data_IF_583897402358
#
_entry.id   IF_583897402358
#
_cell.length_a   1.000
_cell.length_b   1.000
_cell.length_c   1.000
_cell.angle_alpha   90.00
_cell.angle_beta   90.00
_cell.angle_gamma   90.00
#
_symmetry.space_group_name_H-M   'P 1'
#
loop_
_entity.id
_entity.type
_entity.pdbx_description
1 polymer ?
#
# COMPACT_ATOMS: atom_id res chain seq x y z
N UNK A 1 -16.91 13.66 -15.84
CA UNK A 1 -17.45 12.59 -15.36
C UNK A 1 -18.13 13.00 -14.18
N UNK A 2 -19.22 11.89 -13.20
CA UNK A 2 -20.00 11.90 -11.91
C UNK A 2 -18.51 11.22 -10.74
N UNK A 3 -18.17 10.51 -11.18
CA UNK A 3 -16.98 9.92 -10.12
C UNK A 3 -15.56 10.39 -10.69
N UNK A 4 -14.55 10.35 -9.50
CA UNK A 4 -12.65 10.59 -9.84
C UNK A 4 -11.96 9.95 -8.97
N UNK A 5 -11.28 9.08 -10.09
CA UNK A 5 -10.68 8.22 -9.43
C UNK A 5 -8.84 8.60 -8.85
N UNK A 6 -8.67 8.78 -8.09
CA UNK A 6 -7.30 9.26 -7.60
C UNK A 6 -6.59 7.75 -7.32
N UNK A 7 -5.27 7.29 -8.24
CA UNK A 7 -4.82 6.03 -8.58
C UNK A 7 -3.41 6.09 -8.62
N UNK A 8 -2.76 5.57 -7.46
CA UNK A 8 -1.06 5.76 -7.33
C UNK A 8 -0.93 4.56 -9.02
N UNK A 9 0.07 5.11 -9.87
CA UNK A 9 0.87 4.54 -10.68
C UNK A 9 1.53 3.18 -10.33
N UNK A 10 1.73 2.35 -8.74
CA UNK A 10 2.62 1.22 -8.72
C UNK A 10 1.58 0.60 -8.13
N UNK A 11 0.00 0.51 -8.39
CA UNK A 11 -0.90 -0.45 -8.33
C UNK A 11 -1.21 -1.19 -8.84
N UNK A 12 -2.24 -2.79 -8.76
CA UNK A 12 -2.64 -3.37 -9.41
C UNK A 12 -3.81 -3.89 -8.97
N UNK A 13 -5.01 -3.52 -10.10
CA UNK A 13 -6.16 -3.70 -9.87
C UNK A 13 -6.96 -4.92 -10.23
N UNK A 14 -7.32 -6.05 -10.14
CA UNK A 14 -8.70 -6.31 -10.59
C UNK A 14 -9.61 -6.13 -11.60
N UNK A 15 -9.99 -6.97 -12.94
CA UNK A 15 -10.44 -6.72 -13.82
C UNK A 15 -11.95 -6.15 -13.52
N UNK A 16 -12.47 -6.70 -12.22
CA UNK A 16 -13.90 -6.46 -11.86
C UNK A 16 -13.87 -4.94 -11.05
N UNK A 17 -12.92 -4.60 -10.26
CA UNK A 17 -12.47 -3.58 -9.31
C UNK A 17 -13.08 -2.48 -9.31
N UNK A 18 -12.96 -1.80 -10.50
CA UNK A 18 -13.57 -0.03 -11.02
C UNK A 18 -15.36 -0.14 -10.91
N UNK A 19 -15.85 -1.52 -11.44
CA UNK A 19 -17.28 -1.72 -11.49
C UNK A 19 -17.87 -1.68 -10.38
N UNK A 20 -17.13 -2.58 -9.37
CA UNK A 20 -17.73 -3.14 -8.08
C UNK A 20 -17.34 -1.96 -7.05
N UNK A 21 -16.77 -1.01 -7.50
CA UNK A 21 -17.03 0.29 -6.38
C UNK A 21 -17.94 0.89 -6.99
N UNK A 22 -17.99 1.57 -8.34
CA UNK A 22 -18.71 2.23 -8.62
C UNK A 22 -20.61 1.66 -8.56
N UNK A 23 -20.87 0.28 -8.31
CA UNK A 23 -22.07 0.28 -7.90
C UNK A 23 -22.60 0.17 -6.82
N UNK A 24 -21.37 0.20 -5.75
CA UNK A 24 -21.36 0.59 -4.22
C UNK A 24 -21.73 2.08 -3.71
N UNK A 25 -21.03 3.17 -5.38
CA UNK A 25 -21.40 4.06 -4.93
C UNK A 25 -22.66 4.78 -5.34
N UNK A 26 -22.94 4.22 -6.36
CA UNK A 26 -24.36 4.18 -6.96
C UNK A 26 -25.62 3.69 -5.95
N UNK A 27 -25.15 2.80 -5.29
CA UNK A 27 -26.35 2.48 -4.30
C UNK A 27 -26.23 2.85 -2.84
N UNK A 28 -24.94 3.52 -2.47
CA UNK A 28 -24.77 4.77 -1.37
C UNK A 28 -24.47 5.85 -1.82
N UNK A 29 -25.51 7.06 -1.80
CA UNK A 29 -25.34 8.59 -2.19
C UNK A 29 -24.68 9.42 -1.02
N UNK A 30 -24.62 8.83 0.19
CA UNK A 30 -23.89 9.63 0.95
C UNK A 30 -22.32 9.14 1.05
N UNK A 31 -21.93 8.18 0.41
CA UNK A 31 -20.64 7.89 -0.06
C UNK A 31 -20.05 9.32 -1.09
N UNK A 32 -19.33 9.86 0.06
CA UNK A 32 -18.02 10.66 -0.60
C UNK A 32 -17.14 10.42 -1.25
N UNK A 33 -16.96 9.21 -0.54
CA UNK A 33 -15.68 8.95 -1.02
C UNK A 33 -15.42 6.85 -0.57
N UNK A 34 -14.92 6.15 -1.62
CA UNK A 34 -14.46 4.96 -1.51
C UNK A 34 -12.99 4.33 -1.34
N UNK A 35 -12.39 3.91 -0.68
CA UNK A 35 -10.95 3.14 -0.59
C UNK A 35 -11.08 1.79 -0.87
N UNK A 36 -9.95 1.04 -0.96
CA UNK A 36 -10.79 -0.56 -0.90
C UNK A 36 -9.53 -1.24 -0.19
N UNK A 37 -9.89 -2.84 -0.04
CA UNK A 37 -8.66 -3.48 0.73
C UNK A 37 -6.99 -3.42 -0.33
N UNK A 38 -6.10 -2.64 0.07
CA UNK A 38 -4.52 -2.96 -0.29
C UNK A 38 -3.93 -4.08 0.12
N UNK A 39 -3.07 -4.89 -0.59
CA UNK A 39 -2.02 -5.89 -0.04
C UNK A 39 -0.52 -5.25 -0.38
N UNK A 40 0.14 -5.41 0.46
CA UNK A 40 1.34 -5.80 -0.29
C UNK A 40 2.10 -6.93 -1.36
N UNK A 41 3.40 -6.78 -1.62
CA UNK A 41 3.44 -7.76 -2.42
C UNK A 41 3.45 -9.27 -1.90
N UNK A 42 3.57 -9.34 -0.26
CA UNK A 42 3.93 -10.50 -0.16
C UNK A 42 2.75 -11.04 0.33
N UNK A 43 1.70 -10.38 0.10
CA UNK A 43 0.21 -10.60 0.14
C UNK A 43 -0.66 -10.15 1.48
N UNK A 44 -0.13 -9.61 2.33
CA UNK A 44 -0.19 -9.06 3.49
C UNK A 44 -1.42 -7.60 3.66
N UNK A 45 -2.24 -7.62 4.56
CA UNK A 45 -2.83 -6.52 4.58
C UNK A 45 -2.37 -5.43 4.73
N UNK A 46 -2.47 -4.14 3.91
CA UNK A 46 -2.04 -2.80 4.29
C UNK A 46 -2.61 -1.96 5.14
N UNK A 47 -2.10 -2.04 6.78
CA UNK A 47 -3.12 -1.28 7.13
C UNK A 47 -4.06 0.53 6.99
N UNK A 48 -3.26 1.43 6.12
CA UNK A 48 -3.16 2.38 5.93
C UNK A 48 -4.18 2.28 4.80
N UNK A 49 -5.18 0.55 4.40
CA UNK A 49 -6.18 1.04 3.51
C UNK A 49 -7.53 1.55 4.00
N UNK A 50 -7.22 1.77 5.85
CA UNK A 50 -8.23 2.33 6.56
C UNK A 50 -7.87 3.06 7.55
N UNK A 51 -8.11 4.43 8.08
CA UNK A 51 -7.30 5.50 8.69
C UNK A 51 -8.30 5.76 9.93
N UNK A 52 -7.94 6.02 11.05
CA UNK A 52 -8.71 7.03 12.08
C UNK A 52 -7.79 8.36 11.56
N UNK A 53 -8.53 9.48 12.43
CA UNK A 53 -8.53 10.81 12.30
C UNK A 53 -6.81 10.68 13.39
N UNK A 54 -6.49 11.91 12.25
CA UNK A 54 -5.13 11.79 13.08
C UNK A 54 -4.84 13.02 13.99
N UNK A 55 -5.67 12.44 15.01
CA UNK A 55 -5.24 13.24 16.23
C UNK A 55 -3.94 13.53 17.17
N UNK A 56 -3.21 14.55 17.79
CA UNK A 56 -2.31 14.30 18.44
C UNK A 56 -2.07 13.23 19.28
N UNK A 57 -2.63 12.67 19.56
CA UNK A 57 -2.93 11.25 20.53
C UNK A 57 -2.97 10.58 19.80
N UNK A 58 -3.95 9.95 18.74
CA UNK A 58 -3.16 8.61 17.97
C UNK A 58 -2.28 8.78 17.41
N UNK A 59 -1.28 10.10 16.62
CA UNK A 59 -0.54 9.85 16.32
C UNK A 59 0.58 9.50 16.96
N UNK A 60 0.54 10.13 18.10
CA UNK A 60 1.93 9.94 19.58
C UNK A 60 1.65 8.43 19.97
N UNK A 61 0.74 7.36 19.63
CA UNK A 61 0.46 6.28 20.19
C UNK A 61 1.11 5.59 18.34
N UNK A 62 1.02 6.02 17.15
CA UNK A 62 1.42 5.77 16.49
C UNK A 62 2.79 5.48 16.36
N UNK A 63 3.60 6.57 16.29
CA UNK A 63 5.12 6.98 16.29
C UNK A 63 5.67 6.51 17.70
N UNK A 64 4.90 6.05 18.76
CA UNK A 64 5.83 5.40 20.28
C UNK A 64 5.90 3.37 19.77
N UNK A 65 5.06 2.97 18.61
CA UNK A 65 4.54 1.58 18.50
C UNK A 65 3.43 1.20 19.62
N UNK A 66 3.03 2.02 19.94
CA UNK A 66 2.07 1.40 21.36
C UNK A 66 0.80 1.08 20.50
N UNK A 67 0.35 1.16 19.45
CA UNK A 67 -0.59 0.50 18.58
C UNK A 67 -0.52 -1.14 18.27
N UNK A 68 0.84 -1.07 18.32
CA UNK A 68 1.61 -3.11 18.06
C UNK A 68 1.57 -3.52 19.31
N UNK A 69 1.84 -2.74 20.35
CA UNK A 69 1.66 -3.71 21.79
C UNK A 69 0.46 -3.99 21.90
N UNK A 70 -0.65 -3.09 21.72
CA UNK A 70 -2.00 -3.08 22.04
C UNK A 70 -2.63 -2.78 21.13
N UNK A 71 -3.45 -3.96 19.62
CA UNK A 71 -3.58 -3.71 18.86
C UNK A 71 -5.08 -3.48 19.01
N UNK A 72 -6.29 -4.50 19.72
CA UNK A 72 -7.79 -4.86 20.00
C UNK A 72 -7.88 -3.53 20.98
N UNK A 73 -6.83 -2.30 21.64
CA UNK A 73 -7.28 -1.59 22.84
C UNK A 73 -7.67 -0.23 21.63
N UNK A 74 -9.32 0.22 21.93
CA UNK A 74 -8.94 1.17 21.03
C UNK A 74 -8.78 2.38 21.21
N UNK A 75 -7.70 2.85 22.49
CA UNK A 75 -6.86 3.91 22.86
C UNK A 75 -5.92 4.22 22.04
N UNK A 76 -5.23 3.38 21.92
CA UNK A 76 -4.17 3.28 20.97
C UNK A 76 -4.05 2.71 19.62
N UNK A 77 -4.65 1.90 19.03
CA UNK A 77 -5.43 1.08 17.66
C UNK A 77 -6.47 2.41 17.16
N UNK A 78 -6.59 3.76 17.68
CA UNK A 78 -7.37 4.96 17.15
C UNK A 78 -6.69 5.45 15.59
N UNK A 79 -5.48 5.01 15.17
CA UNK A 79 -5.16 5.26 14.11
C UNK A 79 -5.19 4.35 12.82
N UNK A 80 -4.81 2.72 13.07
CA UNK A 80 -5.31 1.86 11.78
C UNK A 80 -6.01 1.25 12.05
N UNK A 81 -7.05 1.50 13.08
CA UNK A 81 -8.72 0.86 13.17
C UNK A 81 -8.36 -0.64 12.85
N UNK A 82 -7.25 -1.31 13.63
CA UNK A 82 -7.10 -2.70 13.46
C UNK A 82 -7.98 -3.44 13.94
N UNK A 83 -8.46 -3.37 15.05
CA UNK A 83 -10.09 -4.36 14.98
C UNK A 83 -11.40 -4.26 14.29
N UNK A 84 -11.47 -3.28 12.55
CA UNK A 84 -12.48 -3.55 12.25
C UNK A 84 -11.86 -4.87 10.81
N UNK A 85 -12.60 -5.23 10.70
CA UNK A 85 -12.52 -6.55 10.20
C UNK A 85 -12.55 -5.98 8.44
N UNK A 86 -10.47 -6.28 8.13
CA UNK A 86 -10.49 -6.34 6.61
C UNK A 86 -11.07 -6.42 5.31
N UNK A 87 -12.51 -7.49 5.75
CA UNK A 87 -12.94 -8.17 4.81
C UNK A 87 -14.25 -7.79 5.03
N UNK A 88 -15.07 -6.77 5.33
CA UNK A 88 -16.17 -5.95 5.63
C UNK A 88 -15.86 -4.58 4.94
N UNK A 89 -16.82 -3.73 4.93
CA UNK A 89 -17.43 -2.56 4.50
C UNK A 89 -17.59 -1.71 5.70
N UNK A 90 -16.60 -0.98 6.34
CA UNK A 90 -16.68 0.23 6.97
C UNK A 90 -16.74 1.43 6.77
N UNK A 91 -17.43 2.55 6.95
CA UNK A 91 -17.37 3.82 6.88
C UNK A 91 -16.04 4.25 8.23
N UNK A 92 -15.26 4.99 7.03
CA UNK A 92 -13.91 5.40 8.30
C UNK A 92 -13.31 6.82 8.22
N UNK A 93 -12.64 7.33 9.05
CA UNK A 93 -12.38 8.73 9.15
C UNK A 93 -11.86 8.75 7.55
N UNK A 94 -10.69 8.24 7.59
CA UNK A 94 -9.64 8.27 6.90
C UNK A 94 -9.42 7.34 5.71
N UNK A 95 -9.50 7.67 4.30
CA UNK A 95 -8.75 6.69 3.13
C UNK A 95 -7.43 7.04 2.97
N UNK A 96 -6.43 5.75 1.97
CA UNK A 96 -5.59 6.07 1.23
C UNK A 96 -5.55 6.41 -0.10
N UNK A 97 -4.74 7.24 -0.61
CA UNK A 97 -4.84 8.37 -1.55
C UNK A 97 -4.01 7.35 -3.22
N UNK A 98 -3.67 6.07 -2.67
CA UNK A 98 -3.09 5.83 -3.29
C UNK A 98 -3.99 4.76 -4.46
N UNK A 99 -5.30 5.07 -3.51
CA UNK A 99 -6.73 4.07 -4.40
C UNK A 99 -7.92 5.03 -4.03
N UNK A 100 -8.17 6.29 -4.10
CA UNK A 100 -9.31 7.07 -3.73
C UNK A 100 -10.75 6.96 -5.00
N UNK A 101 -11.77 7.09 -5.13
CA UNK A 101 -13.20 6.45 -5.86
C UNK A 101 -13.45 7.98 -5.20
N UNK A 102 -13.93 9.08 -5.57
CA UNK A 102 -14.56 10.35 -5.20
C UNK A 102 -15.67 10.72 -5.59
N UNK A 103 -16.77 11.04 -5.46
CA UNK A 103 -17.69 11.35 -5.70
C UNK A 103 -17.71 12.99 -6.22
N UNK A 104 -17.90 13.28 -7.68
CA UNK A 104 -17.68 14.70 -8.36
C UNK A 104 -18.51 15.61 -6.93
N UNK A 105 -20.01 15.52 -6.75
CA UNK A 105 -20.57 15.99 -5.53
C UNK A 105 -20.21 16.45 -4.28
N UNK A 106 -19.29 15.39 -3.80
CA UNK A 106 -18.63 15.37 -2.74
C UNK A 106 -17.62 16.81 -3.07
N UNK A 107 -16.42 16.45 -3.92
CA UNK A 107 -15.29 17.23 -4.24
C UNK A 107 -15.87 18.43 -4.32
N UNK A 108 -16.91 18.73 -4.98
CA UNK A 108 -17.57 20.59 -5.41
C UNK A 108 -18.02 21.19 -3.83
N UNK A 109 -18.19 19.85 -2.40
CA UNK A 109 -18.88 20.60 -1.69
C UNK A 109 -17.12 20.78 -0.93
N UNK A 110 -16.29 19.79 -0.60
CA UNK A 110 -15.29 19.78 0.30
C UNK A 110 -13.96 20.61 -0.60
N UNK A 111 -14.25 20.70 -1.52
CA UNK A 111 -12.98 21.12 -2.56
C UNK A 111 -12.10 20.27 -3.28
N UNK A 112 -10.92 20.55 -3.76
CA UNK A 112 -10.26 19.74 -4.87
C UNK A 112 -9.05 19.59 -3.41
N UNK A 113 -8.02 18.71 -3.68
CA UNK A 113 -6.64 18.37 -3.10
C UNK A 113 -6.32 19.65 -3.02
N UNK A 114 -5.94 20.23 -1.76
CA UNK A 114 -5.03 21.22 -1.35
C UNK A 114 -3.98 21.61 -1.75
N UNK A 115 -3.15 22.15 -2.33
CA UNK A 115 -1.72 22.37 -2.84
C UNK A 115 -0.70 22.76 -1.31
N UNK A 116 -1.00 22.65 -0.33
CA UNK A 116 0.27 22.77 0.41
C UNK A 116 0.65 21.69 0.53
N UNK A 117 -0.17 20.72 0.27
CA UNK A 117 0.88 18.96 1.17
C UNK A 117 1.35 18.86 -0.78
N UNK A 118 2.78 18.73 -1.02
CA UNK A 118 3.34 18.25 -1.84
C UNK A 118 3.73 16.74 -2.14
N UNK A 119 3.17 15.97 -0.99
CA UNK A 119 3.51 14.80 -0.70
C UNK A 119 2.90 14.29 0.26
N UNK A 120 2.05 13.06 0.64
CA UNK A 120 1.65 13.05 2.19
C UNK A 120 0.38 14.23 2.81
N UNK A 121 -0.15 13.25 3.43
CA UNK A 121 -1.12 13.93 3.90
C UNK A 121 -2.34 14.95 3.21
N UNK A 122 -2.15 14.81 1.73
CA UNK A 122 -3.31 15.34 1.25
C UNK A 122 -4.43 14.43 1.04
N UNK A 123 -4.45 13.35 1.25
CA UNK A 123 -5.81 11.98 1.22
C UNK A 123 -6.01 12.09 2.70
N UNK A 124 -5.55 12.39 3.53
CA UNK A 124 -6.05 12.95 5.23
C UNK A 124 -7.08 14.49 5.02
N UNK A 125 -5.77 15.09 4.52
CA UNK A 125 -6.88 16.29 4.44
C UNK A 125 -8.47 16.65 3.78
N UNK A 126 -7.92 15.90 2.47
CA UNK A 126 -9.61 15.63 1.52
C UNK A 126 -10.60 14.72 2.06
N UNK A 127 -10.09 13.60 2.81
CA UNK A 127 -11.36 13.09 3.63
C UNK A 127 -11.62 13.47 4.92
N UNK A 128 -10.64 14.34 5.73
CA UNK A 128 -11.50 15.11 6.88
C UNK A 128 -12.57 15.80 5.72
N UNK A 129 -12.29 16.72 5.27
CA UNK A 129 -13.06 17.50 4.55
C UNK A 129 -14.40 17.15 3.53
N UNK A 130 -14.49 15.67 3.08
CA UNK A 130 -15.59 15.21 2.83
C UNK A 130 -16.42 14.67 4.08
N UNK A 131 -15.82 14.45 4.70
CA UNK A 131 -16.41 14.33 5.94
C UNK A 131 -17.06 15.76 6.58
N UNK A 132 -16.36 16.71 6.85
CA UNK A 132 -16.87 17.83 7.35
C UNK A 132 -18.15 18.34 6.50
N UNK A 133 -18.05 18.29 4.61
CA UNK A 133 -18.80 18.64 3.93
C UNK A 133 -20.44 17.52 4.25
N UNK A 134 -20.07 16.59 5.16
CA UNK A 134 -21.57 15.67 5.33
C UNK A 134 -21.62 14.76 4.81
N UNK A 135 -20.73 14.16 3.86
CA UNK A 135 -20.74 12.64 3.07
C UNK A 135 -19.88 11.47 4.35
N UNK A 136 -19.75 10.75 3.59
CA UNK A 136 -19.17 9.46 4.05
C UNK A 136 -17.90 8.56 3.77
N UNK A 137 -16.65 8.47 4.26
CA UNK A 137 -15.77 7.91 3.22
C UNK A 137 -16.13 6.07 3.73
N UNK A 138 -15.68 5.23 3.09
CA UNK A 138 -16.05 3.86 2.63
C UNK A 138 -14.84 3.29 2.94
N UNK A 139 -14.44 2.41 3.49
CA UNK A 139 -13.38 1.27 3.09
C UNK A 139 -14.40 0.12 2.55
N UNK A 140 -14.01 -0.68 1.03
CA UNK A 140 -14.38 -1.53 0.52
C UNK A 140 -13.36 -2.50 0.74
N UNK A 141 -14.06 -3.91 0.88
CA UNK A 141 -12.87 -5.09 1.22
C UNK A 141 -12.39 -6.01 -0.65
N UNK A 142 -12.41 -4.76 -1.40
CA UNK A 142 -11.97 -5.35 -2.89
C UNK A 142 -10.87 -5.10 -2.79
N UNK A 143 -9.95 -6.22 -2.88
CA UNK A 143 -8.77 -6.44 -3.01
C UNK A 143 -7.57 -5.75 -4.17
N UNK A 144 -6.87 -4.80 -3.48
CA UNK A 144 -5.78 -4.36 -5.18
C UNK A 144 -4.36 -4.89 -4.17
N UNK A 145 -3.30 -4.66 -4.84
CA UNK A 145 -2.14 -4.64 -4.56
C UNK A 145 -1.24 -3.73 -4.77
N UNK A 146 -0.65 -2.99 -3.92
CA UNK A 146 0.43 -1.76 -3.74
C UNK A 146 1.66 -2.05 -3.76
N UNK A 147 2.34 -2.20 -4.62
CA UNK A 147 4.10 -2.62 -4.73
C UNK A 147 4.94 -1.40 -4.15
N UNK A 148 4.47 -0.20 -3.53
CA UNK A 148 4.62 0.38 -2.45
C UNK A 148 6.35 0.47 -2.21
N UNK A 149 6.95 1.51 -3.00
CA UNK A 149 8.05 1.68 -2.78
C UNK A 149 9.05 2.55 -3.62
N UNK A 150 8.24 2.23 -4.79
CA UNK A 150 9.11 3.61 -6.08
C UNK A 150 9.36 4.84 -5.70
N UNK A 151 8.96 5.28 -5.23
CA UNK A 151 8.62 7.17 -5.09
C UNK A 151 9.42 7.82 -3.91
N UNK A 152 9.88 6.78 -3.12
CA UNK A 152 11.14 7.62 -2.24
C UNK A 152 11.62 6.76 -0.26
N UNK A 153 12.75 6.44 -0.84
CA UNK A 153 13.34 5.89 0.60
C UNK A 153 13.01 6.41 1.54
N UNK A 154 11.96 5.60 2.48
CA UNK A 154 11.91 5.99 3.79
C UNK A 154 13.47 6.55 4.54
N UNK A 155 14.29 6.52 4.15
CA UNK A 155 15.67 7.21 5.06
C UNK A 155 16.31 8.04 4.46
N UNK A 156 15.27 8.58 3.96
CA UNK A 156 15.96 9.86 2.93
C UNK A 156 15.59 10.94 3.88
N UNK A 157 16.72 12.23 3.64
CA UNK A 157 16.64 13.52 4.68
C UNK A 157 15.09 13.93 4.06
N UNK A 158 14.87 13.87 2.40
CA UNK A 158 13.75 14.44 2.29
C UNK A 158 12.28 13.92 2.56
N UNK A 159 12.12 12.49 2.47
CA UNK A 159 11.31 11.62 3.04
C UNK A 159 10.79 12.64 4.26
N UNK A 160 12.10 12.70 5.50
CA UNK A 160 11.38 12.61 6.62
C UNK A 160 10.76 14.46 6.63
N UNK A 161 11.06 15.24 5.95
CA UNK A 161 11.58 16.11 5.76
C UNK A 161 9.83 17.25 5.25
N UNK A 162 9.85 16.05 4.19
CA UNK A 162 8.21 15.86 3.52
C UNK A 162 7.14 15.25 4.57
N UNK A 163 7.48 14.37 5.05
CA UNK A 163 6.72 13.75 6.16
C UNK A 163 6.17 14.38 7.24
N UNK A 164 6.92 14.64 7.85
CA UNK A 164 7.03 15.88 9.40
C UNK A 164 6.44 17.24 8.49
N UNK A 165 6.76 17.81 8.14
CA UNK A 165 6.05 19.06 7.36
C UNK A 165 4.69 18.52 6.80
N UNK A 166 4.27 17.91 6.20
CA UNK A 166 2.56 17.47 5.89
C UNK A 166 2.12 17.06 7.53
N UNK A 167 2.84 16.50 8.47
CA UNK A 167 2.36 16.54 9.75
C UNK A 167 1.84 17.72 10.05
N UNK A 168 2.80 18.92 9.92
CA UNK A 168 2.17 19.97 10.87
C UNK A 168 2.10 20.99 9.92
N UNK A 169 1.33 21.14 8.52
CA UNK A 169 0.27 21.59 7.64
C UNK A 169 -0.76 20.78 8.60
N UNK A 170 -1.06 19.69 8.19
CA UNK A 170 -2.44 19.01 8.47
C UNK A 170 -2.71 19.59 10.28
N UNK A 171 -2.12 19.61 11.12
CA UNK A 171 -2.26 20.22 12.03
C UNK A 171 -2.37 21.40 12.22
N UNK A 172 -2.06 22.48 11.89
CA UNK A 172 -2.42 23.70 11.63
C UNK A 172 -3.48 24.17 11.04
N UNK A 173 -4.09 23.33 10.27
CA UNK A 173 -5.26 23.56 9.49
C UNK A 173 -6.38 23.19 10.27
N UNK A 174 -6.25 21.58 10.67
CA UNK A 174 -7.38 20.71 11.41
C UNK A 174 -7.50 20.92 13.06
N UNK A 175 -6.10 21.61 13.56
CA UNK A 175 -6.13 21.43 15.09
C UNK A 175 -6.42 22.78 15.79
N UNK A 176 -7.36 23.87 15.36
CA UNK A 176 -7.47 25.08 15.30
C UNK A 176 -8.64 25.42 16.72
N UNK A 177 -8.97 24.14 16.70
CA UNK A 177 -10.19 24.02 17.82
C UNK A 177 -9.24 23.92 19.37
N UNK A 178 -8.13 23.15 19.23
CA UNK A 178 -7.12 23.52 20.31
C UNK A 178 -6.85 24.43 21.09
N UNK A 179 -6.50 24.51 22.25
CA UNK A 179 -6.01 25.91 22.96
C UNK A 179 -4.46 26.06 22.49
N UNK A 180 -4.04 26.94 22.20
CA UNK A 180 -2.91 27.70 21.99
C UNK A 180 -1.60 27.14 22.48
N UNK A 181 -1.62 26.64 23.90
CA UNK A 181 -0.31 26.34 24.46
C UNK A 181 -0.23 24.96 23.63
N UNK A 182 -1.45 24.29 24.08
CA UNK A 182 -1.58 22.88 23.44
C UNK A 182 -0.97 23.23 21.46
N UNK A 183 -1.44 23.45 20.73
CA UNK A 183 -0.80 23.75 19.63
C UNK A 183 0.46 24.23 19.38
N UNK A 184 1.11 24.63 20.22
CA UNK A 184 2.22 24.81 20.27
C UNK A 184 3.13 23.71 20.92
N UNK A 185 2.69 23.20 22.02
CA UNK A 185 3.03 21.86 22.38
C UNK A 185 3.25 20.79 21.16
N UNK A 186 2.51 20.70 20.70
CA UNK A 186 2.06 19.47 19.51
C UNK A 186 3.22 19.76 18.33
N UNK A 187 3.15 21.11 17.88
CA UNK A 187 4.11 21.90 17.00
C UNK A 187 5.62 21.61 17.25
N UNK A 188 6.11 21.66 18.68
CA UNK A 188 7.36 21.72 19.25
C UNK A 188 8.09 20.12 19.30
N UNK A 189 6.53 18.92 19.41
CA UNK A 189 6.88 17.43 19.42
C UNK A 189 7.18 17.34 17.89
N UNK A 190 6.53 17.70 17.09
CA UNK A 190 6.65 17.45 15.57
C UNK A 190 8.10 17.83 15.23
N UNK A 191 8.50 19.24 15.80
CA UNK A 191 9.85 19.52 15.21
C UNK A 191 11.28 18.46 15.75
N UNK A 192 10.75 17.94 17.22
CA UNK A 192 12.02 17.45 17.77
C UNK A 192 11.82 15.89 17.44
N UNK A 193 10.50 15.55 16.64
CA UNK A 193 10.56 13.85 16.05
C UNK A 193 11.51 14.26 14.66
N UNK A 194 11.12 15.44 14.01
CA UNK A 194 11.75 15.75 12.71
C UNK A 194 13.41 15.49 12.77
N UNK A 195 13.97 16.14 13.98
CA UNK A 195 15.51 16.85 14.18
C UNK A 195 15.61 14.93 14.73
N UNK A 196 15.07 14.36 15.50
CA UNK A 196 15.52 12.80 16.19
C UNK A 196 15.13 12.10 15.01
N UNK A 197 14.88 12.38 13.64
CA UNK A 197 15.01 11.05 12.61
C UNK A 197 16.09 11.84 11.73
N UNK A 198 15.67 12.94 11.44
CA UNK A 198 16.77 13.42 10.40
C UNK A 198 18.72 13.05 11.21
N UNK A 199 18.89 13.20 12.24
CA UNK A 199 20.08 12.85 12.67
C UNK A 199 20.31 11.74 12.71
N UNK A 200 19.03 10.39 13.46
CA UNK A 200 19.14 8.98 12.49
C UNK A 200 19.87 8.80 11.31
N UNK A 201 19.06 9.41 10.20
CA UNK A 201 19.38 9.30 8.78
C UNK A 201 20.67 9.75 8.62
N UNK A 202 21.25 10.82 9.80
CA UNK A 202 22.92 11.48 9.41
C UNK A 202 23.75 10.52 9.69
N UNK A 203 23.45 9.43 11.01
CA UNK A 203 24.07 9.04 11.79
C UNK A 203 24.37 7.42 10.53
N UNK A 204 23.25 7.19 10.27
CA UNK A 204 23.35 5.91 9.14
C UNK A 204 24.23 6.06 8.05
N UNK A 205 23.99 6.92 7.73
CA UNK A 205 25.16 7.55 5.96
C UNK A 205 26.02 7.97 6.40
N UNK A 206 26.52 8.56 7.93
CA UNK A 206 27.97 8.44 7.85
C UNK A 206 28.79 7.29 8.97
N UNK A 207 28.26 6.76 9.33
CA UNK A 207 28.44 5.45 10.25
C UNK A 207 27.94 4.03 9.34
N UNK A 208 28.55 3.89 8.28
CA UNK A 208 27.75 2.97 7.89
C UNK A 208 27.82 1.35 8.69
N UNK A 209 28.97 1.07 8.65
CA UNK A 209 29.70 0.00 9.33
C UNK A 209 28.33 -0.70 10.80
N UNK A 210 27.91 0.25 11.71
CA UNK A 210 26.59 0.07 12.12
C UNK A 210 25.60 -0.63 11.22
N UNK A 211 25.14 -0.44 10.70
CA UNK A 211 24.14 -0.61 9.65
C UNK A 211 24.40 -1.58 8.60
N UNK A 212 25.47 -2.10 8.71
CA UNK A 212 26.01 -2.94 7.38
C UNK A 212 24.95 -3.83 6.63
N UNK A 213 23.94 -3.44 5.33
CA UNK A 213 23.28 -3.60 5.23
C UNK A 213 23.41 -5.77 4.81
N UNK A 214 22.34 -6.59 5.44
CA UNK A 214 22.52 -8.17 5.39
C UNK A 214 22.33 -7.89 3.76
N UNK A 215 23.17 -8.42 3.26
CA UNK A 215 23.00 -8.37 1.51
C UNK A 215 21.82 -8.71 0.85
N UNK A 216 21.58 -8.06 -0.51
CA UNK A 216 20.08 -8.13 -0.85
C UNK A 216 20.86 -9.93 -1.56
N UNK A 217 19.87 -10.77 -0.95
CA UNK A 217 19.53 -12.29 -1.33
C UNK A 217 19.04 -11.92 -3.18
N UNK A 218 20.17 -12.77 -3.74
CA UNK A 218 19.43 -12.39 -5.24
C UNK A 218 18.73 -13.08 -5.79
N UNK A 219 17.90 -12.41 -6.63
CA UNK A 219 15.88 -13.25 -6.70
C UNK A 219 16.18 -14.32 -7.11
N UNK A 220 14.98 -15.03 -6.91
CA UNK A 220 15.14 -16.62 -7.14
C UNK A 220 13.14 -16.61 -7.10
N UNK A 221 13.42 -17.14 -8.35
CA UNK A 221 11.88 -16.90 -8.86
C UNK A 221 10.98 -18.31 -9.22
N UNK A 222 10.16 -18.42 -8.63
CA UNK A 222 8.78 -19.60 -8.97
C UNK A 222 7.80 -18.59 -9.89
N UNK A 223 7.65 -19.62 -11.38
CA UNK A 223 7.02 -18.85 -12.67
C UNK A 223 6.19 -19.95 -12.66
N UNK A 224 4.88 -19.78 -12.88
CA UNK A 224 3.74 -20.00 -13.38
C UNK A 224 3.17 -19.33 -14.89
N UNK A 225 3.68 -20.24 -15.61
CA UNK A 225 3.00 -19.53 -17.43
C UNK A 225 2.86 -20.41 -18.23
N UNK A 226 2.20 -20.30 -19.29
CA UNK A 226 2.07 -20.66 -20.16
C UNK A 226 3.71 -21.38 -21.42
N UNK A 227 3.34 -22.81 -21.54
CA UNK A 227 4.73 -23.23 -22.35
C UNK A 227 5.25 -22.14 -23.24
N UNK A 228 4.51 -20.95 -24.12
CA UNK A 228 4.72 -20.01 -25.14
C UNK A 228 5.67 -19.15 -24.43
N UNK A 229 5.37 -18.56 -23.61
CA UNK A 229 5.83 -17.91 -22.84
C UNK A 229 7.38 -17.81 -21.68
N UNK A 230 6.83 -18.69 -21.47
CA UNK A 230 8.15 -19.58 -20.82
C UNK A 230 9.69 -19.22 -21.29
N UNK A 231 9.58 -19.19 -23.05
CA UNK A 231 10.82 -18.75 -23.45
C UNK A 231 11.24 -17.75 -23.20
N UNK A 232 9.91 -16.62 -23.57
CA UNK A 232 10.58 -15.50 -23.30
C UNK A 232 10.69 -15.18 -21.86
N UNK A 233 10.37 -15.63 -20.88
CA UNK A 233 10.59 -15.07 -19.61
C UNK A 233 11.95 -15.73 -18.81
N UNK A 234 12.47 -16.79 -19.71
CA UNK A 234 13.97 -16.82 -19.34
C UNK A 234 14.86 -16.50 -20.58
N UNK A 235 14.77 -15.64 -21.35
CA UNK A 235 15.22 -15.08 -22.18
C UNK A 235 15.46 -13.65 -21.20
N UNK A 236 14.31 -13.05 -20.86
CA UNK A 236 14.55 -11.95 -19.68
C UNK A 236 15.32 -12.35 -18.80
N UNK A 237 15.40 -13.93 -17.84
CA UNK A 237 16.03 -13.79 -16.83
C UNK A 237 17.85 -14.06 -17.37
N UNK A 238 17.74 -14.73 -18.35
CA UNK A 238 19.16 -14.57 -18.69
C UNK A 238 19.75 -13.13 -19.01
N UNK A 239 19.16 -12.33 -20.05
CA UNK A 239 19.55 -11.09 -20.54
C UNK A 239 19.92 -9.86 -19.21
N UNK A 240 19.16 -10.35 -17.94
CA UNK A 240 19.29 -9.41 -16.80
C UNK A 240 20.67 -10.43 -15.84
N UNK A 241 21.39 -11.07 -16.02
CA UNK A 241 22.46 -12.44 -15.00
C UNK A 241 21.27 -12.79 -14.56
N UNK A 242 20.08 -13.02 -13.99
CA UNK A 242 19.80 -13.21 -12.93
C UNK A 242 20.34 -15.03 -13.01
N UNK A 243 20.34 -15.45 -11.46
CA UNK A 243 20.76 -16.78 -11.31
C UNK A 243 20.20 -17.90 -11.59
N UNK A 244 20.47 -19.32 -12.52
CA UNK A 244 19.53 -20.02 -13.00
C UNK A 244 18.76 -21.14 -12.01
N UNK A 245 18.92 -20.53 -10.64
CA UNK A 245 18.15 -21.66 -9.91
C UNK A 245 16.40 -21.08 -9.92
N UNK A 246 16.24 -20.96 -11.12
CA UNK A 246 14.51 -20.46 -11.31
C UNK A 246 13.61 -22.00 -11.61
N UNK A 247 12.60 -21.71 -11.01
CA UNK A 247 11.47 -23.34 -10.86
C UNK A 247 10.23 -22.68 -12.10
N UNK A 248 10.41 -23.79 -12.69
CA UNK A 248 9.39 -23.06 -14.18
C UNK A 248 8.52 -24.25 -13.29
N UNK A 249 7.13 -24.02 -13.75
CA UNK A 249 5.95 -24.78 -13.90
C UNK A 249 5.11 -24.24 -14.77
N UNK A 250 4.69 -25.10 -15.87
CA UNK A 250 4.21 -25.00 -16.90
C UNK A 250 2.36 -25.41 -16.57
N UNK A 251 2.20 -24.08 -16.78
CA UNK A 251 0.48 -23.87 -16.21
C UNK A 251 -0.76 -24.79 -16.95
N UNK A 252 -1.52 -25.71 -16.01
CA UNK A 252 -2.66 -26.65 -16.57
C UNK A 252 -3.72 -26.11 -15.85
N UNK A 253 -4.68 -27.01 -15.95
CA UNK A 253 -6.12 -26.77 -15.02
C UNK A 253 -5.78 -26.37 -13.65
N UNK A 254 -5.09 -27.75 -13.28
CA UNK A 254 -4.87 -27.41 -11.57
C UNK A 254 -4.09 -26.21 -11.25
N UNK A 255 -3.01 -26.33 -12.22
CA UNK A 255 -2.06 -25.28 -11.85
C UNK A 255 -2.61 -23.63 -11.34
N UNK A 256 -3.64 -23.39 -12.56
CA UNK A 256 -4.14 -22.41 -12.59
C UNK A 256 -5.14 -21.92 -11.66
N UNK A 257 -5.60 -23.12 -10.88
CA UNK A 257 -6.73 -23.09 -9.84
C UNK A 257 -5.85 -22.64 -8.84
N UNK A 258 -5.19 -23.70 -8.24
CA UNK A 258 -4.01 -23.76 -6.68
C UNK A 258 -3.04 -22.49 -6.75
N UNK A 259 -2.38 -22.80 -8.15
CA UNK A 259 -1.72 -21.82 -8.28
C UNK A 259 -0.17 -22.11 -7.05
N UNK A 260 0.72 -20.91 -6.87
CA UNK A 260 1.69 -21.88 -5.79
C UNK A 260 1.60 -22.39 -4.32
N UNK A 261 -0.05 -22.23 -4.16
CA UNK A 261 -0.45 -23.24 -3.04
C UNK A 261 -0.43 -24.79 -3.75
N UNK A 262 -0.02 -24.84 -4.33
CA UNK A 262 0.23 -26.52 -4.84
C UNK A 262 1.51 -27.11 -4.03
N UNK A 263 2.26 -25.98 -4.33
CA UNK A 263 3.80 -26.37 -3.29
C UNK A 263 3.69 -26.33 -1.85
N UNK A 264 2.59 -25.86 -1.35
CA UNK A 264 3.07 -26.08 0.28
C UNK A 264 2.86 -27.28 0.94
N UNK A 265 2.96 -28.59 0.09
CA UNK A 265 3.73 -29.98 0.26
C UNK A 265 4.93 -30.26 0.17
N UNK A 266 5.92 -29.44 -0.54
CA UNK A 266 6.58 -29.70 -1.19
C UNK A 266 7.74 -29.06 -1.11
N UNK A 267 8.81 -28.80 0.09
CA UNK A 267 9.89 -27.79 0.57
C UNK A 267 10.35 -27.28 -0.01
N UNK A 268 9.80 -25.95 -0.53
CA UNK A 268 10.26 -25.02 -2.04
C UNK A 268 11.27 -23.97 -0.91
N UNK A 269 11.72 -24.59 -0.04
CA UNK A 269 12.58 -23.83 0.76
C UNK A 269 13.71 -23.13 0.08
N UNK A 270 13.45 -21.49 -0.43
CA UNK A 270 14.75 -20.41 -1.18
C UNK A 270 13.65 -19.61 -2.25
N UNK A 271 13.34 -20.09 -2.73
CA UNK A 271 12.62 -18.48 -3.48
C UNK A 271 11.83 -17.33 -2.51
N UNK A 272 12.14 -16.29 -3.55
CA UNK A 272 11.98 -15.42 -2.96
C UNK A 272 10.63 -14.41 -3.23
N UNK A 273 10.58 -15.01 -4.62
CA UNK A 273 9.32 -14.35 -5.54
C UNK A 273 8.25 -15.34 -6.03
N UNK A 274 7.04 -15.29 -6.39
CA UNK A 274 6.35 -16.15 -7.13
C UNK A 274 5.77 -15.22 -8.77
N UNK A 275 6.04 -15.39 -9.59
CA UNK A 275 6.11 -15.25 -10.84
C UNK A 275 4.69 -15.84 -11.38
N UNK A 276 3.45 -14.78 -11.89
CA UNK A 276 2.30 -14.94 -12.96
C UNK A 276 2.48 -14.82 -14.33
N UNK A 277 2.27 -15.43 -15.17
CA UNK A 277 1.95 -14.84 -16.33
C UNK A 277 0.65 -14.52 -16.68
N UNK A 278 0.63 -12.91 -16.53
CA UNK A 278 -1.32 -12.42 -17.21
C UNK A 278 -1.91 -12.96 -18.19
N UNK A 279 -1.36 -13.45 -19.33
CA UNK A 279 -2.07 -14.44 -20.03
C UNK A 279 -3.02 -15.46 -19.66
N UNK A 280 -2.35 -16.33 -18.52
CA UNK A 280 -2.85 -17.41 -17.51
C UNK A 280 -4.05 -17.31 -16.91
N UNK A 281 -3.56 -15.89 -16.17
CA UNK A 281 -3.87 -15.46 -14.85
C UNK A 281 -4.72 -14.89 -14.57
N UNK A 282 -5.76 -14.22 -14.48
CA UNK A 282 -6.70 -13.13 -14.21
C UNK A 282 -5.75 -12.79 -13.10
N UNK A 283 -6.12 -11.16 -12.75
CA UNK A 283 -4.99 -9.90 -11.74
C UNK A 283 -6.40 -10.50 -10.64
N UNK A 284 -7.49 -10.61 -10.32
CA UNK A 284 -8.14 -11.50 -9.48
C UNK A 284 -7.96 -12.55 -8.98
N UNK A 285 -7.76 -13.74 -10.20
CA UNK A 285 -6.91 -15.13 -9.61
C UNK A 285 -5.76 -14.77 -9.02
N UNK A 286 -4.39 -14.17 -9.18
CA UNK A 286 -3.68 -14.07 -8.23
C UNK A 286 -3.28 -13.24 -7.33
N UNK A 287 -4.63 -12.31 -7.27
CA UNK A 287 -4.39 -11.72 -5.97
C UNK A 287 -5.80 -12.56 -4.76
N UNK A 288 -6.45 -13.19 -5.09
CA UNK A 288 -7.01 -14.29 -4.32
C UNK A 288 -6.30 -15.79 -3.90
N UNK A 289 -4.73 -16.01 -5.15
CA UNK A 289 -3.85 -16.92 -4.54
C UNK A 289 -2.61 -16.04 -3.43
N UNK A 290 -2.23 -14.79 -3.68
CA UNK A 290 -1.33 -14.14 -2.74
C UNK A 290 -2.05 -13.74 -1.46
N UNK A 291 -3.30 -13.51 -1.29
CA UNK A 291 -4.07 -13.03 0.41
C UNK A 291 -4.41 -14.58 0.86
N UNK A 292 -4.24 -15.73 0.03
CA UNK A 292 -4.02 -17.16 0.67
C UNK A 292 -2.72 -17.66 1.75
N UNK A 293 -2.08 -17.27 0.80
CA UNK A 293 -0.32 -17.35 1.30
C UNK A 293 0.47 -16.72 1.75
N UNK A 294 -0.22 -16.25 2.59
CA UNK A 294 0.59 -14.83 3.97
C UNK A 294 2.15 -15.41 4.30
N UNK A 295 2.05 -16.71 4.46
CA UNK A 295 2.96 -17.47 5.44
C UNK A 295 4.57 -17.71 4.88
N UNK A 296 4.33 -17.88 3.75
CA UNK A 296 5.60 -18.26 2.66
C UNK A 296 6.58 -16.89 2.23
N UNK A 297 5.79 -15.62 2.19
CA UNK A 297 6.65 -14.41 2.43
C UNK A 297 6.92 -14.00 1.33
N UNK A 298 6.44 -14.94 -0.09
CA UNK A 298 6.97 -14.65 -1.73
C UNK A 298 6.68 -13.69 -2.07
N UNK A 299 7.68 -12.80 -2.69
CA UNK A 299 6.63 -11.76 -3.11
C UNK A 299 6.31 -11.62 -4.66
N UNK A 300 5.26 -11.06 -5.26
CA UNK A 300 3.97 -11.16 -6.23
C UNK A 300 5.65 -10.69 -7.80
N UNK A 301 5.62 -11.61 -8.53
CA UNK A 301 6.00 -10.79 -9.66
C UNK A 301 4.88 -10.73 -10.58
N UNK A 302 4.58 -10.36 -11.79
CA UNK A 302 3.95 -10.25 -12.92
C UNK A 302 4.67 -10.48 -14.21
N UNK A 303 4.27 -11.16 -15.24
CA UNK A 303 5.00 -11.07 -16.54
C UNK A 303 3.72 -10.66 -17.32
N UNK A 304 4.21 -9.70 -18.12
CA UNK A 304 3.18 -9.14 -19.03
C UNK A 304 3.74 -9.82 -20.47
N UNK A 305 2.92 -10.81 -21.23
CA UNK A 305 3.52 -10.82 -22.48
C UNK A 305 3.13 -9.81 -23.74
N UNK A 306 1.96 -9.09 -23.34
CA UNK A 306 1.83 -7.92 -24.52
C UNK A 306 2.99 -6.81 -24.43
N UNK A 307 3.95 -6.48 -23.48
CA UNK A 307 4.24 -5.47 -23.38
C UNK A 307 6.72 -6.15 -23.39
N UNK A 308 6.31 -7.49 -23.10
CA UNK A 308 7.38 -8.47 -22.68
C UNK A 308 8.03 -8.06 -21.51
N UNK A 309 7.24 -7.55 -20.23
CA UNK A 309 8.31 -7.26 -19.21
C UNK A 309 7.61 -8.20 -17.87
N UNK A 310 9.11 -8.29 -16.53
CA UNK A 310 8.50 -9.01 -16.27
C UNK A 310 8.54 -8.19 -14.64
N UNK A 311 7.10 -7.73 -14.16
CA UNK A 311 7.14 -6.17 -13.12
C UNK A 311 7.50 -7.64 -11.69
N UNK A 312 8.76 -7.01 -10.63
CA UNK A 312 8.12 -7.11 -9.48
C UNK A 312 8.54 -5.85 -8.75
N UNK A 313 8.40 -6.08 -7.27
CA UNK A 313 8.71 -5.14 -6.29
C UNK A 313 10.09 -4.22 -6.67
N UNK A 314 11.22 -4.93 -7.12
CA UNK A 314 12.63 -4.09 -6.67
C UNK A 314 12.21 -3.46 -8.08
N UNK A 315 12.17 -3.85 -9.21
CA UNK A 315 12.61 -3.33 -10.94
C UNK A 315 11.75 -4.07 -11.43
N UNK A 316 11.40 -3.58 -12.18
CA UNK A 316 11.24 -4.54 -13.55
C UNK A 316 12.55 -4.77 -14.74
N UNK A 317 12.33 -6.07 -15.17
CA UNK A 317 13.12 -7.11 -16.07
C UNK A 317 12.64 -6.95 -17.67
N UNK A 318 13.19 -7.02 -18.65
CA UNK A 318 12.98 -6.65 -19.97
C UNK A 318 13.87 -7.14 -21.08
#
# INVERSE_FOLDING_TARGET
GEYVLLLNPDTLLPETNITEVLEFMDTHPDAGACGVKMLAPDGHFLPESKRGYPSPATSFWKLTGMHRIFPDNPRFDGYYLSRLDENAVHSVPVLAGAYMMLRRKALNSSGLLDEDFFMYGEDIDLSCRITEAGYKNYYLPYPILHYKGESTSKESYRYVRVFYGAMDIFFCKHGTHYPLLYRWMVRAGIKLQTWLKLSIVFIKKHVPALYADRGKCEPRFLIFSSEKNMYSIRAICQSNQLNESHHYVISNERSTVAGHNLLQKENFGGFTHVVYDSSVFSYSAILSLLSQSQEEKLLLGIYNPKSHVLVTPERNYV
#
